data_IF_933012842585
#
_entry.id   IF_933012842585
#
_cell.length_a   1.000
_cell.length_b   1.000
_cell.length_c   1.000
_cell.angle_alpha   90.00
_cell.angle_beta   90.00
_cell.angle_gamma   90.00
#
_symmetry.space_group_name_H-M   'P 1'
#
loop_
_entity.id
_entity.type
_entity.pdbx_description
1 polymer ?
#
# COMPACT_ATOMS: atom_id res chain seq x y z
N UNK A 1 29.79 -4.76 22.45
CA UNK A 1 28.55 -4.60 22.17
C UNK A 1 28.35 -4.20 20.61
N UNK A 2 27.91 -4.96 19.76
CA UNK A 2 28.06 -4.90 18.14
C UNK A 2 26.96 -3.91 18.04
N UNK A 3 27.07 -2.91 17.25
CA UNK A 3 26.01 -1.99 16.75
C UNK A 3 25.49 -2.89 15.86
N UNK A 4 24.06 -1.85 16.36
CA UNK A 4 23.15 -2.85 15.39
C UNK A 4 22.51 -1.89 14.41
N UNK A 5 23.26 -2.37 13.32
CA UNK A 5 23.13 -1.58 12.00
C UNK A 5 21.97 -0.66 10.83
N UNK A 6 20.88 -1.07 11.97
CA UNK A 6 19.70 -0.16 11.30
C UNK A 6 18.96 0.55 12.32
N UNK A 7 19.63 0.43 13.60
CA UNK A 7 18.15 0.62 14.56
C UNK A 7 18.81 1.60 15.74
N UNK A 8 18.07 2.86 15.93
CA UNK A 8 18.52 3.50 16.88
C UNK A 8 18.22 2.30 18.42
N UNK A 9 18.66 3.19 19.52
CA UNK A 9 18.90 2.74 20.96
C UNK A 9 17.28 2.97 21.29
N UNK A 10 16.58 3.66 20.74
CA UNK A 10 15.33 4.09 20.90
C UNK A 10 14.43 2.53 20.18
N UNK A 11 14.88 2.12 19.09
CA UNK A 11 14.13 1.91 18.21
C UNK A 11 13.30 1.71 17.10
N UNK A 12 13.98 3.36 16.58
CA UNK A 12 13.88 3.78 15.35
C UNK A 12 15.06 3.50 14.19
N UNK A 13 14.27 3.53 12.91
CA UNK A 13 15.59 3.13 11.90
C UNK A 13 16.44 4.39 11.64
N UNK A 14 17.73 4.05 11.10
CA UNK A 14 18.58 4.75 11.08
C UNK A 14 18.37 4.99 9.30
N UNK A 15 17.33 5.33 8.66
CA UNK A 15 17.39 5.71 7.51
C UNK A 15 16.63 7.22 7.39
N UNK A 16 17.42 8.00 5.76
CA UNK A 16 16.84 9.08 5.46
C UNK A 16 15.16 9.03 5.40
N UNK A 17 14.53 9.90 5.80
CA UNK A 17 12.82 9.65 5.46
C UNK A 17 12.63 9.57 3.78
N UNK A 18 11.45 8.22 3.28
CA UNK A 18 11.36 8.72 1.97
C UNK A 18 10.40 9.74 1.96
N UNK A 19 10.75 10.79 0.52
CA UNK A 19 10.59 12.40 0.66
C UNK A 19 8.73 11.82 0.28
N UNK A 20 8.54 10.86 -0.44
CA UNK A 20 7.36 10.48 -1.71
C UNK A 20 6.51 10.10 -0.26
N UNK A 21 6.66 8.92 0.72
CA UNK A 21 6.02 8.08 1.25
C UNK A 21 5.94 7.83 2.56
N UNK A 22 6.51 9.12 2.90
CA UNK A 22 6.32 9.62 4.63
C UNK A 22 7.30 8.20 5.01
N UNK A 23 7.66 8.94 6.71
CA UNK A 23 8.69 8.54 7.69
C UNK A 23 8.24 6.87 7.91
N UNK A 24 7.31 6.81 8.18
CA UNK A 24 6.78 5.49 8.51
C UNK A 24 6.66 4.13 7.45
N UNK A 25 6.53 4.24 6.18
CA UNK A 25 6.65 3.25 5.08
C UNK A 25 7.45 2.66 5.21
N UNK A 26 9.05 2.41 5.45
CA UNK A 26 9.81 1.71 5.20
C UNK A 26 9.81 0.68 6.70
N UNK A 27 8.90 1.01 7.49
CA UNK A 27 8.86 -0.01 8.97
C UNK A 27 8.03 -1.03 8.32
N UNK A 28 7.37 -1.34 8.16
CA UNK A 28 6.46 -2.42 7.91
C UNK A 28 6.81 -3.20 6.56
N UNK A 29 7.86 -2.68 5.83
CA UNK A 29 8.83 -3.65 4.56
C UNK A 29 9.70 -3.97 5.15
N UNK A 30 10.19 -3.71 6.94
CA UNK A 30 11.34 -3.87 7.36
C UNK A 30 10.84 -5.27 8.15
N UNK A 31 9.38 -4.84 9.20
CA UNK A 31 9.11 -6.35 9.61
C UNK A 31 8.74 -6.51 9.00
N UNK A 32 7.69 -7.04 8.05
CA UNK A 32 7.58 -8.01 6.67
C UNK A 32 8.95 -9.09 6.64
N UNK A 33 10.09 -8.36 6.18
CA UNK A 33 11.57 -9.11 5.78
C UNK A 33 11.65 -10.06 7.50
N UNK A 34 11.95 -8.66 8.19
CA UNK A 34 12.59 -9.46 9.57
C UNK A 34 11.71 -10.97 9.70
N UNK A 35 10.29 -10.76 9.76
CA UNK A 35 9.63 -11.75 9.95
C UNK A 35 9.59 -13.23 9.26
N UNK A 36 9.60 -12.98 8.15
CA UNK A 36 9.69 -14.19 6.83
C UNK A 36 10.92 -14.60 6.99
N UNK A 37 11.99 -14.21 7.21
CA UNK A 37 13.29 -14.50 8.03
C UNK A 37 13.51 -15.42 9.39
N UNK A 38 12.69 -15.08 9.81
CA UNK A 38 12.52 -15.49 11.85
C UNK A 38 13.30 -15.11 12.55
N UNK A 39 14.18 -13.07 11.92
CA UNK A 39 14.67 -12.32 12.66
C UNK A 39 13.78 -11.90 13.45
N UNK A 40 13.51 -12.64 14.85
CA UNK A 40 12.85 -12.50 15.89
C UNK A 40 13.70 -10.78 16.97
N UNK A 41 14.47 -10.85 16.74
CA UNK A 41 15.66 -9.86 17.20
C UNK A 41 15.24 -8.32 16.27
N UNK A 42 15.05 -8.19 15.51
CA UNK A 42 14.26 -7.57 14.79
C UNK A 42 12.88 -6.86 14.28
N UNK A 43 12.64 -8.05 14.03
CA UNK A 43 10.66 -8.35 13.90
C UNK A 43 9.44 -7.25 14.98
N UNK A 44 10.24 -8.05 16.42
CA UNK A 44 9.58 -7.69 17.32
C UNK A 44 9.54 -6.61 17.61
N UNK A 45 10.60 -5.20 18.41
CA UNK A 45 10.82 -4.38 18.23
C UNK A 45 10.33 -3.59 16.97
N UNK A 46 10.47 -4.05 15.64
CA UNK A 46 10.04 -2.78 14.67
C UNK A 46 8.15 -2.83 14.53
N UNK A 47 8.22 -4.16 14.44
CA UNK A 47 6.37 -4.33 15.41
C UNK A 47 5.71 -3.60 16.20
N UNK A 48 6.78 -3.42 17.58
CA UNK A 48 6.33 -2.50 18.28
C UNK A 48 6.41 -1.07 18.25
N UNK A 49 7.48 -0.74 17.65
CA UNK A 49 7.24 0.69 17.10
C UNK A 49 6.35 0.96 16.23
N UNK A 50 5.71 0.13 15.15
CA UNK A 50 4.97 0.39 14.41
C UNK A 50 3.82 0.57 14.59
N UNK A 51 3.08 -0.66 15.83
CA UNK A 51 1.83 -0.37 16.23
C UNK A 51 1.44 0.84 16.72
N UNK A 52 2.82 2.03 17.46
CA UNK A 52 2.52 3.11 18.18
C UNK A 52 1.69 4.08 17.22
N UNK A 53 1.52 4.13 15.98
CA UNK A 53 1.32 4.25 14.77
C UNK A 53 -0.01 4.26 14.03
N UNK A 54 -0.62 2.85 14.66
CA UNK A 54 -2.32 2.72 14.69
C UNK A 54 -3.29 3.61 15.18
N UNK A 55 -3.36 4.25 14.11
CA UNK A 55 -4.81 5.10 15.00
C UNK A 55 -6.07 4.46 15.06
N UNK A 56 -7.28 5.05 15.46
CA UNK A 56 -8.19 4.57 16.95
C UNK A 56 -9.20 4.10 15.65
N UNK A 57 -9.04 4.67 14.30
CA UNK A 57 -9.71 3.86 12.75
C UNK A 57 -9.37 2.69 12.62
N UNK A 58 -8.10 2.29 12.56
CA UNK A 58 -7.39 1.12 12.73
C UNK A 58 -6.31 1.28 11.47
N UNK A 59 -6.38 2.59 10.61
CA UNK A 59 -5.14 2.80 9.66
C UNK A 59 -4.24 3.33 10.85
N UNK A 60 -2.81 3.52 9.54
CA UNK A 60 -1.65 3.50 10.43
C UNK A 60 -1.44 5.42 9.61
N UNK A 61 -0.79 5.81 10.57
CA UNK A 61 -0.11 7.39 10.13
C UNK A 61 0.39 7.65 9.06
N UNK A 62 0.80 8.51 8.30
CA UNK A 62 2.04 8.86 7.05
C UNK A 62 3.17 8.95 7.42
N UNK A 63 3.01 9.84 9.13
CA UNK A 63 4.54 10.27 9.26
C UNK A 63 4.23 9.88 11.17
N UNK A 64 5.72 9.75 11.25
CA UNK A 64 5.68 9.37 12.69
C UNK A 64 5.45 10.83 13.76
N UNK A 65 5.80 12.09 13.59
CA UNK A 65 5.68 13.38 14.06
C UNK A 65 4.21 14.38 13.52
N UNK A 66 3.15 13.50 12.47
CA UNK A 66 2.17 14.07 12.29
C UNK A 66 0.98 13.02 12.01
N UNK A 67 -0.12 12.77 13.25
CA UNK A 67 -1.24 11.92 13.06
C UNK A 67 -2.22 12.64 12.22
N UNK A 68 -2.11 13.78 11.28
CA UNK A 68 -2.91 14.03 10.74
C UNK A 68 -3.68 13.42 9.98
N UNK A 69 -2.43 12.37 8.71
CA UNK A 69 -3.53 11.66 7.99
C UNK A 69 -2.86 9.87 8.17
N UNK A 70 -3.86 9.26 7.73
CA UNK A 70 -3.53 7.95 7.72
C UNK A 70 -3.21 7.84 6.17
N UNK A 71 -2.14 7.03 5.89
CA UNK A 71 -1.72 6.55 4.38
C UNK A 71 -1.99 5.47 4.08
N UNK A 72 -3.03 4.65 3.19
CA UNK A 72 -3.20 3.64 2.70
C UNK A 72 -1.76 2.50 2.44
N UNK A 73 -0.30 3.03 2.14
CA UNK A 73 0.07 2.20 2.16
C UNK A 73 0.95 1.67 3.09
N UNK A 74 1.18 2.77 3.74
CA UNK A 74 2.00 2.13 5.14
C UNK A 74 0.98 1.25 6.09
N UNK A 75 -0.66 1.61 5.78
CA UNK A 75 -2.25 0.44 6.23
C UNK A 75 -1.88 -0.79 5.64
N UNK A 76 -1.67 -0.82 4.56
CA UNK A 76 -1.76 -2.25 4.13
C UNK A 76 -0.45 -3.05 4.02
N UNK A 77 0.77 -2.44 3.96
CA UNK A 77 2.12 -3.30 4.22
C UNK A 77 1.61 -2.96 5.82
N UNK A 78 1.50 -2.74 6.82
CA UNK A 78 1.17 -2.44 8.01
C UNK A 78 0.52 -4.05 8.06
N UNK A 79 -0.39 -3.94 7.85
CA UNK A 79 -1.28 -5.53 8.12
C UNK A 79 -0.84 -6.46 7.56
N UNK A 80 -0.23 -6.72 6.46
CA UNK A 80 0.57 -8.13 6.38
C UNK A 80 1.58 -8.13 7.09
N UNK A 81 2.17 -7.23 7.73
CA UNK A 81 3.35 -7.17 8.29
C UNK A 81 3.19 -7.72 9.79
N UNK A 82 1.89 -7.10 9.87
CA UNK A 82 1.26 -7.76 11.71
C UNK A 82 0.76 -9.24 11.17
N UNK A 83 -0.31 -9.61 10.70
CA UNK A 83 -0.39 -11.11 9.91
C UNK A 83 1.05 -12.02 10.29
N UNK A 84 1.87 -11.39 9.58
CA UNK A 84 3.28 -12.42 9.57
C UNK A 84 3.73 -12.26 11.05
N UNK A 85 3.74 -11.28 11.74
CA UNK A 85 4.17 -11.26 13.28
C UNK A 85 3.22 -11.41 14.18
N UNK A 86 2.43 -12.08 13.85
CA UNK A 86 1.07 -13.02 14.37
C UNK A 86 0.30 -11.66 15.91
N UNK A 87 -0.13 -10.56 14.99
CA UNK A 87 -0.64 -9.38 15.69
C UNK A 87 -1.97 -9.54 14.67
N UNK A 88 -2.43 -10.28 14.50
CA UNK A 88 -3.93 -10.70 13.94
C UNK A 88 -5.29 -9.53 14.08
N UNK A 89 -5.19 -9.46 15.64
CA UNK A 89 -6.22 -8.65 16.09
C UNK A 89 -5.91 -6.98 15.23
N UNK A 90 -4.58 -6.75 15.21
CA UNK A 90 -4.31 -5.56 14.98
C UNK A 90 -4.61 -5.17 13.57
N UNK A 91 -4.39 -6.23 12.52
CA UNK A 91 -4.60 -6.74 10.95
C UNK A 91 -5.85 -6.25 10.97
N UNK A 92 -6.80 -6.81 11.10
CA UNK A 92 -8.18 -6.95 11.67
C UNK A 92 -8.68 -5.60 11.42
N UNK A 93 -7.99 -5.14 12.71
CA UNK A 93 -8.07 -3.39 12.71
C UNK A 93 -7.73 -2.45 11.25
N UNK A 94 -7.06 -2.70 10.34
CA UNK A 94 -6.38 -2.17 9.71
C UNK A 94 -7.38 -2.50 8.13
N UNK A 95 -8.27 -4.18 8.21
CA UNK A 95 -9.00 -4.60 7.59
C UNK A 95 -10.10 -3.77 7.95
N UNK A 96 -10.80 -3.61 8.63
CA UNK A 96 -11.76 -2.97 9.00
C UNK A 96 -11.60 -1.36 8.62
N UNK A 97 -10.95 -1.10 8.71
CA UNK A 97 -10.33 0.34 7.89
C UNK A 97 -10.42 0.54 6.69
N UNK A 98 -10.09 -0.59 6.23
CA UNK A 98 -9.90 -0.51 4.59
C UNK A 98 -11.55 -0.87 3.95
N UNK A 99 -12.29 -1.64 4.18
CA UNK A 99 -13.71 -2.44 4.50
C UNK A 99 -14.72 -0.67 4.47
N UNK A 100 -14.50 -0.04 5.49
CA UNK A 100 -15.04 1.48 5.59
C UNK A 100 -14.89 2.20 5.01
N UNK A 101 -13.68 2.79 4.57
CA UNK A 101 -13.13 3.58 2.98
C UNK A 101 -13.52 3.58 1.60
N UNK A 102 -13.84 2.05 1.58
CA UNK A 102 -14.41 1.42 0.41
C UNK A 102 -15.58 2.03 0.86
N UNK A 103 -16.44 1.12 1.76
CA UNK A 103 -17.97 1.57 1.48
C UNK A 103 -18.57 3.04 1.88
N UNK A 104 -17.62 3.97 2.21
CA UNK A 104 -17.35 5.50 2.17
C UNK A 104 -17.13 6.07 0.59
N UNK A 105 -16.95 5.14 -0.37
CA UNK A 105 -16.46 6.49 -1.27
C UNK A 105 -17.93 6.67 -2.12
N UNK A 106 -17.23 8.25 -2.09
CA UNK A 106 -18.60 9.22 -3.12
C UNK A 106 -19.59 9.01 -4.19
N UNK A 107 -17.94 8.41 -4.59
CA UNK A 107 -18.26 7.76 -6.50
C UNK A 107 -16.95 7.72 -7.21
N UNK A 108 -16.88 6.30 -6.76
CA UNK A 108 -15.88 4.98 -6.68
C UNK A 108 -15.67 4.68 -8.29
N UNK A 109 -16.72 5.36 -9.43
CA UNK A 109 -16.45 5.26 -10.93
C UNK A 109 -15.77 6.16 -11.86
N UNK A 110 -15.86 7.33 -10.87
CA UNK A 110 -14.87 8.64 -10.91
C UNK A 110 -14.05 9.26 -10.39
N UNK A 111 -13.94 8.53 -9.27
CA UNK A 111 -12.77 9.22 -8.19
C UNK A 111 -13.08 8.01 -7.52
N UNK A 112 -11.60 7.35 -6.79
CA UNK A 112 -11.39 6.59 -5.59
C UNK A 112 -10.80 7.17 -4.59
N UNK A 113 -11.01 7.29 -3.43
CA UNK A 113 -10.11 8.55 -2.15
C UNK A 113 -9.47 7.01 -1.47
N UNK A 114 -8.25 7.34 -0.96
CA UNK A 114 -7.80 6.62 -0.28
C UNK A 114 -6.83 6.93 0.76
N UNK A 115 -7.08 8.65 1.46
CA UNK A 115 -6.34 8.87 2.64
C UNK A 115 -7.43 9.25 3.40
N UNK A 116 -7.34 8.98 4.41
CA UNK A 116 -8.35 9.38 5.85
C UNK A 116 -7.51 10.67 6.34
N UNK A 117 -8.37 11.43 6.91
CA UNK A 117 -7.95 12.63 7.27
C UNK A 117 -8.63 12.78 9.18
N UNK A 118 -7.44 12.44 9.81
CA UNK A 118 -7.77 12.09 11.41
C UNK A 118 -8.63 12.70 12.35
N UNK A 119 -8.52 14.31 11.87
CA UNK A 119 -8.97 15.12 12.18
C UNK A 119 -10.67 15.68 12.41
N UNK A 120 -10.96 15.32 10.87
CA UNK A 120 -12.77 15.35 10.04
C UNK A 120 -13.00 14.22 10.45
N UNK A 121 -12.20 12.78 10.54
CA UNK A 121 -13.01 11.79 10.76
C UNK A 121 -13.47 11.34 9.05
N UNK A 122 -13.13 11.60 8.07
CA UNK A 122 -13.43 11.06 6.36
C UNK A 122 -12.01 11.47 5.92
N UNK A 123 -12.73 10.39 4.67
CA UNK A 123 -11.80 11.08 3.41
C UNK A 123 -11.78 12.21 2.97
N UNK A 124 -10.34 12.11 2.76
CA UNK A 124 -10.07 13.15 2.28
C UNK A 124 -9.95 13.55 0.75
N UNK A 125 -11.49 14.47 0.80
CA UNK A 125 -11.83 14.89 -0.78
C UNK A 125 -11.27 15.71 -1.80
N UNK A 126 -10.63 16.93 -0.74
CA UNK A 126 -10.14 18.03 -1.19
C UNK A 126 -8.93 18.48 -0.40
N UNK A 127 -7.76 18.32 -1.36
CA UNK A 127 -6.42 18.60 -0.48
C UNK A 127 -6.66 19.97 -0.90
N UNK A 128 -6.62 21.09 0.20
CA UNK A 128 -6.08 22.43 -0.05
C UNK A 128 -4.30 22.29 -0.76
N UNK A 129 -4.08 23.40 -0.77
CA UNK A 129 -2.57 24.00 -1.38
C UNK A 129 -1.98 22.94 -0.35
N UNK A 130 -1.89 22.11 0.51
CA UNK A 130 -1.18 21.62 1.66
C UNK A 130 -0.09 20.91 1.06
N UNK A 131 1.59 21.64 1.26
CA UNK A 131 2.85 21.41 0.49
C UNK A 131 2.84 19.79 1.08
N UNK A 132 1.67 19.15 1.91
CA UNK A 132 2.88 17.90 2.42
C UNK A 132 1.48 17.15 2.69
N UNK A 133 1.57 16.32 1.46
CA UNK A 133 0.48 15.09 1.86
C UNK A 133 1.38 13.80 1.55
N UNK A 134 0.78 12.63 1.63
CA UNK A 134 1.63 11.09 1.03
C UNK A 134 0.87 11.24 -0.48
N UNK A 135 2.54 10.99 -0.72
CA UNK A 135 2.64 11.28 -2.64
C UNK A 135 3.33 12.10 -3.05
N UNK A 136 2.91 13.45 -2.37
CA UNK A 136 3.56 15.04 -3.01
C UNK A 136 2.60 15.23 -3.29
N UNK A 137 2.90 17.17 -4.02
CA UNK A 137 2.16 18.08 -4.34
C UNK A 137 1.59 17.42 -5.84
N UNK A 138 0.46 17.56 -6.31
CA UNK A 138 0.22 17.32 -7.43
C UNK A 138 0.05 15.63 -7.45
N UNK A 139 0.39 14.83 -7.00
CA UNK A 139 0.63 13.34 -6.85
C UNK A 139 -1.45 13.19 -6.83
N UNK A 140 -1.49 12.35 -7.98
CA UNK A 140 -2.91 11.98 -7.82
C UNK A 140 -3.91 10.89 -6.77
N UNK A 141 -4.01 11.83 -5.38
CA UNK A 141 -4.76 11.44 -4.36
C UNK A 141 -6.33 12.07 -5.32
N UNK A 142 -6.51 11.95 -6.22
CA UNK A 142 -7.54 11.86 -6.74
C UNK A 142 -7.26 11.47 -8.14
N UNK A 143 -8.30 10.32 -8.27
CA UNK A 143 -7.75 9.18 -9.09
C UNK A 143 -9.21 9.53 -10.14
N UNK A 144 -9.04 10.87 -10.73
CA UNK A 144 -9.88 11.74 -11.87
C UNK A 144 -9.59 10.60 -13.13
N UNK A 145 -10.62 9.62 -13.48
CA UNK A 145 -10.69 8.75 -14.27
C UNK A 145 -9.85 8.90 -16.04
N UNK A 146 -9.86 10.20 -16.16
CA UNK A 146 -9.24 10.52 -17.05
C UNK A 146 -7.24 10.55 -17.15
N UNK A 147 -6.84 10.46 -16.46
CA UNK A 147 -5.35 11.01 -16.64
C UNK A 147 -3.89 9.55 -15.97
N UNK A 148 -4.27 8.53 -16.38
CA UNK A 148 -3.65 7.06 -16.79
C UNK A 148 -2.22 7.35 -16.47
N UNK A 149 -2.11 8.01 -15.13
CA UNK A 149 -0.70 8.03 -14.46
C UNK A 149 -0.60 6.83 -13.40
N UNK A 150 0.75 6.42 -12.45
CA UNK A 150 1.06 4.85 -12.06
C UNK A 150 -0.23 5.73 -10.51
N UNK A 151 -1.09 6.00 -10.01
CA UNK A 151 -1.86 6.22 -9.43
C UNK A 151 -2.57 4.56 -8.73
N UNK A 152 -2.52 3.60 -9.19
CA UNK A 152 -3.53 2.60 -8.69
C UNK A 152 -2.67 1.36 -8.11
N UNK A 153 -1.21 1.61 -7.67
CA UNK A 153 -0.37 0.36 -7.06
C UNK A 153 -0.75 0.22 -5.32
N UNK A 154 -1.21 1.30 -4.72
CA UNK A 154 -1.92 1.34 -3.64
C UNK A 154 -2.94 0.47 -3.20
N UNK A 155 -4.61 0.79 -4.02
CA UNK A 155 -5.14 -0.44 -4.35
C UNK A 155 -5.03 -1.44 -4.23
N UNK A 156 -3.93 -1.95 -4.91
CA UNK A 156 -3.13 -3.00 -5.84
C UNK A 156 -2.55 -3.82 -4.17
N UNK A 157 -1.99 -3.27 -3.42
CA UNK A 157 -1.39 -3.55 -2.29
C UNK A 157 -2.65 -3.71 -1.20
N UNK A 158 -3.85 -3.31 -0.85
CA UNK A 158 -5.57 -2.82 -0.14
C UNK A 158 -5.68 -4.52 -0.67
N UNK A 159 -5.78 -4.67 -2.34
CA UNK A 159 -6.35 -6.00 -2.50
C UNK A 159 -5.51 -7.48 -1.88
N UNK A 160 -4.28 -7.00 -1.95
CA UNK A 160 -3.14 -8.17 -1.19
C UNK A 160 -3.55 -8.23 -0.32
N UNK A 161 -3.58 -7.34 0.81
CA UNK A 161 -3.64 -7.49 2.36
C UNK A 161 -4.91 -7.86 2.77
N UNK A 162 -5.63 -7.32 2.09
CA UNK A 162 -7.58 -7.93 2.40
C UNK A 162 -7.25 -9.24 1.97
N UNK A 163 -7.13 -9.67 0.83
CA UNK A 163 -7.18 -10.94 0.42
C UNK A 163 -6.33 -11.89 1.82
N UNK A 164 -5.38 -11.49 1.84
CA UNK A 164 -4.40 -12.14 2.70
C UNK A 164 -5.16 -12.87 4.28
N UNK A 165 -5.78 -11.33 4.73
CA UNK A 165 -6.45 -11.02 5.92
C UNK A 165 -8.11 -11.90 5.53
N UNK A 166 -8.28 -11.69 4.63
CA UNK A 166 -9.48 -13.19 4.15
C UNK A 166 -9.38 -14.60 4.65
N UNK A 167 -7.72 -14.80 4.18
CA UNK A 167 -7.52 -16.05 4.36
C UNK A 167 -6.96 -16.84 5.60
N UNK A 168 -6.70 -15.47 6.44
CA UNK A 168 -6.04 -15.94 7.71
C UNK A 168 -7.32 -15.93 9.18
N UNK A 169 -8.02 -15.18 9.23
CA UNK A 169 -9.24 -14.63 10.25
C UNK A 169 -10.57 -15.09 9.37
N UNK A 170 -10.60 -15.52 7.72
CA UNK A 170 -11.94 -16.19 7.52
C UNK A 170 -12.92 -15.63 6.74
N UNK A 171 -13.38 -13.90 7.53
CA UNK A 171 -14.15 -13.21 7.32
C UNK A 171 -14.46 -12.46 5.83
N UNK A 172 -15.42 -13.01 5.50
CA UNK A 172 -16.34 -12.59 3.71
C UNK A 172 -16.37 -11.23 3.82
N UNK A 173 -16.27 -10.50 4.37
CA UNK A 173 -16.40 -9.00 4.62
C UNK A 173 -15.25 -8.59 3.48
N UNK A 174 -14.22 -8.87 4.23
CA UNK A 174 -12.40 -8.68 3.43
C UNK A 174 -12.81 -9.11 2.03
N UNK A 175 -13.25 -10.20 1.70
CA UNK A 175 -13.23 -10.86 0.49
C UNK A 175 -14.21 -10.20 -0.68
N UNK A 176 -15.80 -9.22 -0.36
CA UNK A 176 -16.61 -9.18 -0.93
C UNK A 176 -15.83 -7.63 -1.31
N UNK A 177 -14.99 -6.59 -0.45
CA UNK A 177 -14.61 -5.60 -0.65
C UNK A 177 -13.06 -5.66 -1.72
N UNK A 178 -12.59 -6.89 -1.68
CA UNK A 178 -11.45 -6.34 -2.52
C UNK A 178 -11.97 -7.32 -3.79
N UNK A 179 -13.02 -7.43 -3.85
CA UNK A 179 -13.82 -8.13 -5.47
C UNK A 179 -14.81 -6.68 -5.94
N UNK A 180 -14.92 -6.04 -5.41
CA UNK A 180 -15.89 -4.99 -5.16
C UNK A 180 -14.94 -3.82 -5.67
N UNK A 181 -13.36 -4.26 -5.03
CA UNK A 181 -12.32 -2.47 -5.44
C UNK A 181 -11.51 -3.33 -6.46
N UNK A 182 -11.34 -3.99 -6.98
CA UNK A 182 -11.13 -4.97 -8.21
C UNK A 182 -12.17 -4.32 -9.45
N UNK A 183 -13.03 -4.98 -8.95
CA UNK A 183 -14.57 -4.59 -10.22
C UNK A 183 -14.56 -3.28 -10.72
N UNK A 184 -14.39 -2.02 -9.49
CA UNK A 184 -13.74 -0.80 -10.05
C UNK A 184 -12.65 -0.47 -10.76
N UNK A 185 -11.73 -0.57 -9.73
CA UNK A 185 -10.55 -0.06 -10.72
C UNK A 185 -9.98 -0.92 -11.91
N UNK A 186 -10.74 -2.39 -12.22
CA UNK A 186 -9.98 -2.70 -13.40
C UNK A 186 -11.13 -1.89 -14.34
N UNK A 187 -12.03 -1.47 -14.67
CA UNK A 187 -12.60 -0.29 -15.34
C UNK A 187 -12.12 1.28 -15.70
N UNK A 188 -10.75 1.28 -14.71
CA UNK A 188 -10.24 2.79 -15.40
C UNK A 188 -9.18 2.29 -15.95
N UNK A 189 -8.87 3.82 -17.04
CA UNK A 189 -7.85 3.61 -18.13
C UNK A 189 -6.42 3.50 -17.63
N UNK A 190 -5.43 2.55 -18.18
CA UNK A 190 -4.61 2.27 -18.25
C UNK A 190 -4.79 1.18 -16.84
N UNK A 191 -5.74 0.66 -16.61
CA UNK A 191 -5.62 -0.68 -15.67
C UNK A 191 -4.28 -1.74 -15.48
N UNK A 192 -4.48 -2.54 -17.54
CA UNK A 192 -3.09 -3.69 -17.67
C UNK A 192 -1.79 -2.70 -17.55
N UNK A 193 -1.42 -1.45 -17.59
CA UNK A 193 -0.22 -0.57 -17.48
C UNK A 193 0.01 -0.78 -16.12
N UNK A 194 -0.60 -0.54 -15.45
CA UNK A 194 -0.12 -0.58 -13.58
C UNK A 194 0.12 -1.87 -13.05
N UNK A 195 1.80 -1.83 -13.48
CA UNK A 195 2.63 -2.70 -13.39
C UNK A 195 2.94 -2.88 -11.71
N UNK A 196 3.39 -3.74 -11.51
CA UNK A 196 3.83 -4.18 -10.07
C UNK A 196 2.61 -4.40 -8.99
N UNK A 197 2.39 -3.59 -8.28
CA UNK A 197 1.33 -4.05 -6.72
C UNK A 197 -0.47 -4.20 -6.92
N UNK A 198 -0.67 -4.10 -8.26
CA UNK A 198 -1.96 -4.09 -8.52
C UNK A 198 -2.43 -5.86 -9.03
N UNK A 199 -1.39 -6.15 -9.76
CA UNK A 199 -1.16 -7.13 -10.30
C UNK A 199 -0.66 -8.42 -8.56
N UNK A 200 -0.11 -8.33 -8.10
CA UNK A 200 -0.07 -8.97 -6.57
C UNK A 200 -1.41 -8.62 -6.08
N UNK A 201 -2.34 -7.63 -6.19
CA UNK A 201 -3.51 -8.45 -5.61
C UNK A 201 -4.77 -8.73 -6.52
N UNK A 202 -4.42 -9.03 -7.60
CA UNK A 202 -4.85 -9.66 -8.82
C UNK A 202 -4.88 -11.16 -8.68
N UNK A 203 -3.59 -11.23 -8.27
CA UNK A 203 -2.66 -13.13 -8.55
C UNK A 203 -3.26 -13.22 -6.95
N UNK A 204 -3.78 -12.58 -5.69
CA UNK A 204 -3.48 -13.26 -4.29
C UNK A 204 -5.41 -13.12 -4.20
N UNK A 205 -6.25 -12.52 -5.26
CA UNK A 205 -7.26 -12.70 -5.60
C UNK A 205 -7.78 -14.25 -6.05
N UNK A 206 -7.04 -14.22 -7.38
CA UNK A 206 -7.24 -15.80 -7.74
C UNK A 206 -6.63 -16.90 -7.16
N UNK A 207 -5.64 -16.58 -6.08
CA UNK A 207 -5.57 -17.47 -5.07
C UNK A 207 -6.37 -18.17 -3.91
N UNK A 208 -7.10 -17.17 -3.76
CA UNK A 208 -7.92 -17.00 -2.90
C UNK A 208 -9.54 -17.47 -3.13
N UNK A 209 -9.74 -17.21 -4.28
CA UNK A 209 -10.76 -17.30 -5.20
C UNK A 209 -11.30 -18.59 -6.43
N UNK A 210 -10.35 -18.66 -7.46
CA UNK A 210 -9.82 -19.64 -8.61
C UNK A 210 -10.64 -18.90 -9.53
N UNK A 211 -10.92 -17.60 -9.54
CA UNK A 211 -11.72 -16.94 -10.60
C UNK A 211 -11.19 -16.60 -11.63
N UNK A 212 -11.38 -16.98 -12.90
CA UNK A 212 -10.47 -16.80 -13.81
C UNK A 212 -10.16 -15.30 -14.45
N UNK A 213 -11.14 -14.82 -14.21
CA UNK A 213 -10.75 -13.25 -14.37
C UNK A 213 -9.89 -12.74 -12.99
N UNK A 214 -9.35 -12.72 -12.17
CA UNK A 214 -8.39 -12.03 -11.63
C UNK A 214 -6.94 -12.76 -11.92
N UNK A 215 -6.68 -14.23 -12.57
CA UNK A 215 -6.17 -14.56 -13.31
C UNK A 215 -5.54 -13.76 -14.71
N UNK A 216 -6.83 -13.58 -15.36
CA UNK A 216 -6.47 -12.79 -16.97
C UNK A 216 -5.98 -11.61 -16.31
N UNK A 217 -6.68 -11.01 -15.64
CA UNK A 217 -6.13 -9.60 -15.19
C UNK A 217 -4.45 -9.55 -14.81
N UNK A 218 -4.16 -10.28 -14.08
CA UNK A 218 -2.32 -10.58 -13.75
C UNK A 218 -1.53 -10.77 -14.89
N UNK A 219 -2.01 -12.05 -15.60
CA UNK A 219 -1.06 -11.87 -16.72
C UNK A 219 -1.10 -10.86 -17.54
N UNK A 220 -2.11 -10.37 -17.62
CA UNK A 220 -2.47 -9.17 -18.73
C UNK A 220 -1.32 -8.15 -18.25
N UNK A 221 -1.12 -8.10 -16.81
CA UNK A 221 0.22 -6.53 -16.42
C UNK A 221 1.15 -7.27 -16.57
N UNK A 222 1.60 -8.57 -16.16
CA UNK A 222 2.86 -9.50 -16.41
C UNK A 222 3.59 -9.21 -17.44
N UNK A 223 2.51 -9.41 -18.76
CA UNK A 223 3.02 -9.61 -20.09
C UNK A 223 3.16 -7.73 -20.92
N UNK A 224 2.71 -6.77 -19.68
CA UNK A 224 3.16 -5.45 -19.94
C UNK A 224 4.57 -5.17 -19.17
N UNK A 225 4.87 -5.99 -18.28
CA UNK A 225 6.39 -5.48 -17.74
C UNK A 225 7.46 -6.57 -18.63
N UNK A 226 6.51 -7.57 -18.77
CA UNK A 226 7.98 -8.27 -19.68
C UNK A 226 8.45 -7.78 -21.22
N UNK A 227 7.63 -6.88 -21.50
CA UNK A 227 7.48 -5.72 -22.86
C UNK A 227 8.52 -4.63 -22.40
N UNK A 228 8.70 -4.61 -20.67
CA UNK A 228 9.90 -3.33 -20.61
C UNK A 228 11.26 -4.08 -20.30
N UNK A 229 11.36 -5.22 -20.47
CA UNK A 229 12.57 -5.93 -20.70
C UNK A 229 13.42 -5.57 -21.36
N UNK A 230 14.77 -5.10 -20.69
CA UNK A 230 15.93 -4.47 -21.73
C UNK A 230 16.53 -6.01 -22.00
N UNK A 231 17.59 -5.72 -22.94
CA UNK A 231 18.35 -6.79 -23.59
C UNK A 231 19.70 -7.19 -22.41
N UNK A 232 19.09 -6.77 -21.42
CA UNK A 232 20.89 -7.04 -20.68
C UNK A 232 19.44 -7.70 -18.94
N UNK A 233 18.18 -7.81 -19.32
CA UNK A 233 17.81 -8.28 -18.63
C UNK A 233 16.45 -7.58 -17.34
N UNK A 234 17.33 -6.11 -17.23
CA UNK A 234 16.84 -5.69 -16.51
C UNK A 234 15.52 -4.83 -16.97
N UNK A 235 14.93 -4.07 -16.05
CA UNK A 235 13.23 -3.59 -16.01
C UNK A 235 13.53 -2.33 -16.11
N UNK A 236 13.92 -1.39 -16.95
CA UNK A 236 13.38 0.36 -16.81
C UNK A 236 12.15 0.94 -17.43
N UNK A 237 11.27 1.61 -16.61
CA UNK A 237 10.35 1.64 -16.99
C UNK A 237 10.43 3.49 -17.45
N UNK A 238 11.87 4.03 -17.39
CA UNK A 238 12.00 5.46 -18.42
C UNK A 238 11.16 6.28 -17.11
N UNK A 239 10.75 6.79 -17.86
CA UNK A 239 10.07 8.28 -17.16
C UNK A 239 8.65 7.73 -15.99
N UNK A 240 8.10 6.75 -16.39
CA UNK A 240 7.56 5.96 -15.71
C UNK A 240 7.95 5.41 -14.44
N UNK A 241 9.34 5.19 -14.29
CA UNK A 241 9.77 4.54 -12.83
C UNK A 241 9.00 5.86 -11.87
N UNK A 242 8.74 4.89 -10.88
CA UNK A 242 8.45 6.01 -9.23
C UNK A 242 9.68 6.11 -8.67
N UNK A 243 10.99 6.04 -8.99
CA UNK A 243 12.46 6.41 -9.03
C UNK A 243 12.96 6.81 -10.63
N UNK A 244 12.41 8.40 -10.62
CA UNK A 244 13.21 8.87 -11.14
C UNK A 244 14.30 9.62 -10.94
N UNK A 245 15.44 9.14 -10.91
CA UNK A 245 17.00 9.09 -10.80
C UNK A 245 17.21 10.67 -11.23
N UNK A 246 16.93 11.82 -10.70
CA UNK A 246 17.32 12.99 -11.33
C UNK A 246 19.17 13.57 -12.02
N UNK A 247 19.36 12.42 -11.86
CA UNK A 247 21.22 12.21 -12.12
C UNK A 247 21.35 12.39 -13.43
N UNK A 248 20.25 11.70 -14.55
CA UNK A 248 20.56 11.36 -15.81
C UNK A 248 19.81 12.42 -16.30
N UNK A 249 19.45 13.70 -16.23
CA UNK A 249 19.22 15.27 -17.08
C UNK A 249 20.32 16.46 -16.39
N UNK A 250 21.81 15.70 -16.47
CA UNK A 250 22.62 16.65 -16.46
C UNK A 250 23.66 16.64 -17.42
#
# INVERSE_FOLDING_TARGET
MRQRDFLTDNGTLQIEAFPLVGDLYPYPCLTRGAATWGRVDMAVPLTRFLLRFQDECGGFYYRVDDPSLIDPAVTAHGGISLILAGHLREAERAGQYFTRLHDLQPDPDGRYLTVWDTKSGRLLSDYGAAEDVPWGLGSQLVRDNPQGGNAYWDIGYMMAFLTALFQTAGDRDYLRVVEEMFDVVSRYKGFHHHVWKTQWGCAALYQATGKVKYLQAATAMDDEIVKTQQEDGGFFLGDQSCYVDDAEQQ
#
